data_IF_158724341516
#
_entry.id   IF_158724341516
#
_cell.length_a   1.000
_cell.length_b   1.000
_cell.length_c   1.000
_cell.angle_alpha   90.00
_cell.angle_beta   90.00
_cell.angle_gamma   90.00
#
_symmetry.space_group_name_H-M   'P 1'
#
loop_
_entity.id
_entity.type
_entity.pdbx_description
1 polymer ?
#
# COMPACT_ATOMS: atom_id res chain seq x y z
N UNK A 1 23.50 -0.11 -0.50
CA UNK A 1 23.13 -1.29 -1.02
C UNK A 1 23.40 -2.22 -1.67
N UNK A 2 23.16 -3.32 -1.72
CA UNK A 2 24.07 -4.27 -2.32
C UNK A 2 22.87 -5.12 -3.45
N UNK A 3 22.66 -5.89 -4.64
CA UNK A 3 21.84 -6.00 -5.61
C UNK A 3 20.95 -7.12 -4.62
N UNK A 4 21.24 -7.41 -3.52
CA UNK A 4 20.11 -8.78 -3.10
C UNK A 4 19.23 -8.00 -2.15
N UNK A 5 19.45 -7.02 -1.88
CA UNK A 5 18.64 -5.72 -0.98
C UNK A 5 17.48 -4.95 -1.56
N UNK A 6 17.80 -4.54 -2.60
CA UNK A 6 17.35 -3.95 -4.03
C UNK A 6 15.63 -4.68 -4.11
N UNK A 7 15.32 -5.91 -4.21
CA UNK A 7 13.97 -6.67 -4.16
C UNK A 7 13.07 -6.04 -3.30
N UNK A 8 13.54 -6.38 -1.93
CA UNK A 8 13.19 -5.59 -0.42
C UNK A 8 12.36 -4.16 -0.23
N UNK A 9 13.87 -3.67 -0.53
CA UNK A 9 13.38 -1.90 -0.93
C UNK A 9 12.24 -1.34 -1.85
N UNK A 10 12.21 -2.63 -3.66
CA UNK A 10 11.21 -2.30 -3.74
C UNK A 10 10.02 -2.39 -3.33
N UNK A 11 9.86 -3.59 -2.54
CA UNK A 11 8.76 -4.00 -2.09
C UNK A 11 8.09 -3.13 -1.18
N UNK A 12 8.72 -2.39 -0.42
CA UNK A 12 8.13 -1.64 0.82
C UNK A 12 8.00 -0.37 0.31
N UNK A 13 8.56 0.08 -0.76
CA UNK A 13 7.99 1.70 -1.37
C UNK A 13 6.99 1.36 -2.37
N UNK A 14 6.69 -0.16 -3.17
CA UNK A 14 5.62 -0.48 -3.65
C UNK A 14 4.21 -0.52 -2.77
N UNK A 15 4.22 -1.30 -1.23
CA UNK A 15 3.64 -1.10 -0.27
C UNK A 15 3.07 -0.06 -0.23
N UNK A 16 4.17 1.03 0.39
CA UNK A 16 3.90 2.35 0.78
C UNK A 16 3.11 3.33 -0.34
N UNK A 17 3.55 2.98 -1.39
CA UNK A 17 2.78 3.90 -2.49
C UNK A 17 1.46 3.44 -2.52
N UNK A 18 0.98 2.05 -2.39
CA UNK A 18 -0.13 1.68 -2.81
C UNK A 18 -1.38 1.93 -1.52
N UNK A 19 -0.82 2.01 -0.20
CA UNK A 19 -1.22 2.00 0.88
C UNK A 19 -1.73 3.42 0.72
N UNK A 20 -0.78 3.87 0.79
CA UNK A 20 -0.67 5.73 1.47
C UNK A 20 -1.80 6.32 -0.13
N UNK A 21 -1.54 5.75 -1.33
CA UNK A 21 -2.48 6.30 -2.32
C UNK A 21 -4.14 6.24 -1.86
N UNK A 22 -4.10 5.05 -1.32
CA UNK A 22 -5.57 4.43 -0.97
C UNK A 22 -6.10 5.90 0.52
N UNK A 23 -5.25 5.89 1.36
CA UNK A 23 -5.14 6.70 2.07
C UNK A 23 -5.99 7.85 1.90
N UNK A 24 -5.43 8.47 0.49
CA UNK A 24 -5.24 9.71 0.46
C UNK A 24 -6.55 10.01 -0.55
N UNK A 25 -7.27 9.04 -1.48
CA UNK A 25 -7.72 8.81 -2.38
C UNK A 25 -9.08 8.74 -1.46
N UNK A 26 -8.89 8.08 -0.17
CA UNK A 26 -10.36 7.54 0.70
C UNK A 26 -10.73 8.95 1.24
N UNK A 27 -9.47 9.52 1.94
CA UNK A 27 -9.91 10.81 2.34
C UNK A 27 -10.28 12.24 1.22
N UNK A 28 -9.91 12.29 0.46
CA UNK A 28 -10.47 12.88 -0.60
C UNK A 28 -11.46 12.84 -1.32
N UNK A 29 -11.96 11.61 -1.08
CA UNK A 29 -13.52 11.52 -1.17
C UNK A 29 -14.31 11.49 -0.13
N UNK A 30 -14.11 11.14 0.99
CA UNK A 30 -14.94 11.17 2.70
C UNK A 30 -14.96 12.76 2.62
N UNK A 31 -14.54 13.85 2.25
CA UNK A 31 -14.39 15.18 2.11
C UNK A 31 -15.22 15.69 1.11
N UNK A 32 -15.42 15.02 -0.20
CA UNK A 32 -15.96 15.30 -1.19
C UNK A 32 -15.86 16.33 -1.89
N UNK A 33 -14.55 17.02 -1.39
CA UNK A 33 -14.10 18.28 -1.99
C UNK A 33 -13.17 18.22 -3.54
N UNK A 34 -13.21 17.04 -3.89
CA UNK A 34 -12.06 16.51 -4.90
C UNK A 34 -12.79 16.18 -6.09
N UNK A 35 -12.48 16.79 -7.58
CA UNK A 35 -13.01 16.83 -8.89
C UNK A 35 -13.24 15.19 -9.34
N UNK A 36 -14.56 14.82 -9.33
CA UNK A 36 -14.36 13.76 -9.82
C UNK A 36 -13.57 12.88 -10.83
N UNK A 37 -13.14 13.40 -11.90
CA UNK A 37 -11.37 13.07 -12.60
C UNK A 37 -10.64 12.61 -11.86
N UNK A 38 -10.29 14.14 -10.68
CA UNK A 38 -9.09 13.07 -10.10
C UNK A 38 -9.54 12.02 -9.25
N UNK A 39 -10.30 11.90 -8.61
CA UNK A 39 -10.76 10.42 -7.94
C UNK A 39 -10.93 9.33 -8.62
N UNK A 40 -11.46 9.38 -10.09
CA UNK A 40 -10.89 8.47 -11.17
C UNK A 40 -9.73 7.82 -11.43
N UNK A 41 -8.85 9.22 -11.72
CA UNK A 41 -7.97 8.72 -12.55
C UNK A 41 -6.71 8.19 -11.42
N UNK A 42 -6.89 8.48 -9.84
CA UNK A 42 -6.04 8.38 -8.92
C UNK A 42 -6.71 7.05 -8.37
N UNK A 43 -7.67 6.49 -8.32
CA UNK A 43 -7.85 4.96 -8.40
C UNK A 43 -7.97 4.31 -9.39
N UNK A 44 -8.15 4.42 -10.50
CA UNK A 44 -7.18 3.53 -11.56
C UNK A 44 -5.59 3.41 -11.06
N UNK A 45 -5.35 4.48 -10.87
CA UNK A 45 -3.67 4.38 -10.33
C UNK A 45 -2.99 3.80 -9.48
N UNK A 46 -3.87 3.88 -8.27
CA UNK A 46 -3.98 2.63 -7.19
C UNK A 46 -3.77 1.47 -7.61
N UNK A 47 -5.24 0.84 -8.33
CA UNK A 47 -5.41 -0.36 -9.12
C UNK A 47 -4.58 -1.00 -9.19
N UNK A 48 -3.40 0.11 -10.56
CA UNK A 48 -2.45 -0.72 -11.43
C UNK A 48 -0.86 -0.95 -10.26
N UNK A 49 -1.09 0.20 -9.33
CA UNK A 49 0.18 0.22 -8.45
C UNK A 49 -0.08 -1.24 -7.61
N UNK A 50 -1.49 -1.64 -7.10
CA UNK A 50 -1.58 -2.29 -5.97
C UNK A 50 -1.12 -4.22 -7.47
N UNK A 51 -1.94 -4.18 -8.44
CA UNK A 51 -1.18 -5.17 -9.31
C UNK A 51 0.57 -5.42 -8.92
N UNK A 52 0.97 -4.32 -9.49
CA UNK A 52 2.77 -4.72 -9.36
C UNK A 52 2.91 -4.77 -8.27
N UNK A 53 2.59 -4.23 -6.64
CA UNK A 53 2.92 -4.71 -5.64
C UNK A 53 2.78 -6.08 -5.49
N UNK A 54 1.48 -7.13 -5.40
CA UNK A 54 1.39 -8.20 -5.53
C UNK A 54 2.05 -8.48 -6.21
N UNK A 55 2.15 -9.01 -7.73
CA UNK A 55 3.28 -9.34 -8.19
C UNK A 55 4.41 -9.64 -7.86
N UNK A 56 5.30 -8.11 -7.66
CA UNK A 56 6.27 -8.62 -6.57
C UNK A 56 6.56 -8.88 -5.38
N UNK A 57 5.34 -8.68 -4.57
CA UNK A 57 5.35 -9.76 -3.55
C UNK A 57 4.91 -11.29 -3.63
N UNK A 58 4.69 -11.53 -4.70
CA UNK A 58 4.46 -12.82 -5.03
C UNK A 58 5.94 -13.90 -5.82
N UNK A 59 6.63 -12.65 -6.58
CA UNK A 59 8.25 -13.17 -7.06
C UNK A 59 9.24 -13.13 -5.97
N UNK A 60 9.13 -12.52 -4.62
CA UNK A 60 10.26 -12.34 -3.87
C UNK A 60 9.88 -13.61 -3.06
N UNK A 61 10.94 -14.46 -3.32
CA UNK A 61 11.29 -15.35 -2.15
C UNK A 61 11.76 -14.68 -0.43
N UNK A 62 11.01 -14.31 0.43
CA UNK A 62 11.37 -13.72 1.81
C UNK A 62 12.58 -15.49 2.39
N UNK A 63 13.48 -14.90 2.57
CA UNK A 63 14.72 -15.68 3.31
C UNK A 63 14.57 -14.98 4.73
N UNK A 64 15.29 -16.05 5.83
CA UNK A 64 15.56 -15.42 7.23
C UNK A 64 16.54 -14.75 7.34
N UNK A 65 17.07 -13.94 6.21
CA UNK A 65 18.46 -12.97 6.35
C UNK A 65 18.18 -12.28 4.83
N UNK A 66 18.94 -10.83 5.09
CA UNK A 66 18.92 -9.83 3.28
C UNK A 66 20.26 -9.66 4.17
N UNK A 67 21.33 -9.42 3.35
CA UNK A 67 22.61 -8.93 3.72
C UNK A 67 23.09 -8.54 5.29
N UNK A 68 22.93 -9.40 5.99
CA UNK A 68 23.26 -9.67 7.44
C UNK A 68 21.96 -8.54 8.36
N UNK A 69 20.79 -8.67 7.20
CA UNK A 69 20.00 -7.74 8.48
C UNK A 69 18.52 -9.05 8.67
N UNK A 70 18.21 -9.41 9.78
CA UNK A 70 17.56 -10.76 9.91
C UNK A 70 15.96 -10.67 9.51
N UNK A 71 15.50 -11.51 8.84
CA UNK A 71 13.99 -11.26 8.46
C UNK A 71 13.02 -12.25 9.33
N UNK A 72 11.79 -11.98 9.45
CA UNK A 72 10.93 -13.17 9.84
C UNK A 72 10.17 -13.47 8.58
N UNK A 73 10.90 -14.56 7.89
CA UNK A 73 10.41 -14.98 6.79
C UNK A 73 8.86 -15.48 6.94
N UNK A 74 8.76 -16.15 8.24
CA UNK A 74 7.02 -16.70 8.52
C UNK A 74 5.97 -15.84 8.32
N UNK A 75 6.01 -14.85 8.01
CA UNK A 75 4.49 -13.83 8.00
C UNK A 75 4.70 -13.70 6.41
N UNK A 76 5.83 -14.00 5.53
CA UNK A 76 5.34 -13.76 4.34
C UNK A 76 4.69 -14.05 3.59
N UNK A 77 3.82 -15.76 4.14
CA UNK A 77 2.29 -16.00 3.76
C UNK A 77 1.18 -14.89 4.06
N UNK A 78 1.26 -14.52 5.14
CA UNK A 78 0.40 -13.67 5.96
C UNK A 78 0.07 -12.12 5.04
N UNK A 79 1.69 -11.83 4.90
CA UNK A 79 2.11 -10.95 3.85
C UNK A 79 1.01 -10.40 2.46
N UNK A 80 1.52 -12.00 1.41
CA UNK A 80 1.10 -12.04 0.34
C UNK A 80 -0.59 -11.94 0.49
N UNK A 81 -1.24 -12.97 1.49
CA UNK A 81 -2.64 -12.71 1.30
C UNK A 81 -2.89 -11.47 2.10
N UNK A 82 -2.67 -10.55 2.54
CA UNK A 82 -3.32 -9.47 2.88
C UNK A 82 -2.99 -8.22 1.67
N UNK A 83 -1.83 -7.93 0.95
CA UNK A 83 -1.90 -7.39 -0.18
C UNK A 83 -2.87 -8.11 -1.45
N UNK A 84 -3.28 -9.69 -1.22
CA UNK A 84 -4.08 -9.88 -2.32
C UNK A 84 -5.44 -9.57 -1.73
N UNK A 85 -5.87 -9.35 -0.63
CA UNK A 85 -7.14 -8.87 -0.08
C UNK A 85 -6.92 -7.31 -0.57
N UNK A 86 -6.02 -6.48 -0.01
CA UNK A 86 -6.32 -4.65 -0.29
C UNK A 86 -5.75 -4.63 -2.10
N UNK A 87 -5.33 -5.63 -3.04
CA UNK A 87 -6.02 -5.77 -4.34
C UNK A 87 -7.15 -6.31 -4.54
N UNK A 88 -8.03 -7.01 -4.23
CA UNK A 88 -9.21 -6.93 -4.62
C UNK A 88 -9.92 -5.99 -4.26
N UNK A 89 -10.08 -5.70 -3.05
CA UNK A 89 -10.37 -3.98 -2.46
C UNK A 89 -10.83 -3.08 -3.55
N UNK A 90 -9.18 -3.13 -3.80
CA UNK A 90 -8.48 -1.88 -4.65
C UNK A 90 -9.49 -2.08 -5.74
N UNK A 91 -9.43 -3.13 -6.79
CA UNK A 91 -10.15 -3.15 -7.91
C UNK A 91 -11.59 -2.88 -7.53
N UNK A 92 -12.22 -3.43 -7.05
CA UNK A 92 -13.38 -3.18 -6.46
C UNK A 92 -14.00 -1.76 -6.20
N UNK A 93 -13.49 -1.04 -5.53
CA UNK A 93 -13.35 0.08 -5.09
C UNK A 93 -12.92 1.10 -6.25
N UNK A 94 -12.28 0.85 -7.33
CA UNK A 94 -12.07 1.74 -8.63
C UNK A 94 -13.07 1.26 -9.58
N UNK A 95 -14.05 0.13 -9.57
CA UNK A 95 -14.98 -0.44 -10.20
C UNK A 95 -16.34 0.42 -9.84
N UNK A 96 -16.57 0.73 -8.41
CA UNK A 96 -17.08 1.71 -7.85
C UNK A 96 -17.15 3.06 -7.72
N UNK A 97 -16.05 3.52 -8.06
CA UNK A 97 -15.42 4.98 -8.23
C UNK A 97 -15.89 5.44 -9.78
N UNK A 98 -15.47 4.25 -10.55
CA UNK A 98 -16.04 4.03 -12.02
C UNK A 98 -17.38 4.40 -12.49
N UNK A 99 -17.98 4.19 -11.68
CA UNK A 99 -19.75 3.89 -12.01
C UNK A 99 -20.29 4.76 -10.76
N UNK A 100 -19.54 5.51 -10.53
CA UNK A 100 -20.42 7.02 -9.57
C UNK A 100 -20.70 6.56 -8.52
N UNK A 101 -20.79 5.51 -7.81
CA UNK A 101 -21.51 4.64 -6.69
C UNK A 101 -20.42 5.76 -5.70
N UNK A 102 -21.39 6.16 -5.10
CA UNK A 102 -20.26 7.13 -3.80
C UNK A 102 -20.50 6.26 -2.56
N UNK A 103 -21.41 5.45 -1.98
CA UNK A 103 -21.38 4.88 -0.79
C UNK A 103 -20.36 3.78 -1.06
N UNK A 104 -20.65 2.39 -1.90
CA UNK A 104 -19.89 1.72 -2.34
C UNK A 104 -18.43 2.26 -2.71
N UNK A 105 -18.13 3.01 -2.89
CA UNK A 105 -16.78 3.41 -3.76
C UNK A 105 -16.35 3.65 -2.07
N UNK A 106 -17.08 4.12 -0.89
CA UNK A 106 -16.29 5.28 0.15
C UNK A 106 -15.94 3.85 1.26
N UNK A 107 -16.96 3.05 1.52
CA UNK A 107 -17.15 1.33 2.07
C UNK A 107 -16.01 0.43 1.28
N UNK A 108 -15.73 0.65 0.36
CA UNK A 108 -14.72 -0.51 -0.38
C UNK A 108 -13.42 0.61 -0.17
N UNK A 109 -13.48 2.07 -0.19
CA UNK A 109 -12.12 2.32 0.06
C UNK A 109 -11.46 2.44 1.14
N UNK A 110 -12.57 2.80 2.11
CA UNK A 110 -12.10 2.08 3.52
C UNK A 110 -11.82 0.94 3.81
N UNK A 111 -11.62 0.43 3.35
CA UNK A 111 -11.84 -1.36 3.59
C UNK A 111 -10.58 -1.46 2.82
N UNK A 112 -10.39 -1.33 1.97
CA UNK A 112 -8.77 -1.05 0.92
C UNK A 112 -7.60 -0.72 2.11
N UNK A 113 -8.10 0.63 2.72
CA UNK A 113 -6.79 1.32 3.25
C UNK A 113 -6.62 0.26 4.66
N UNK A 114 -8.20 -0.09 5.36
CA UNK A 114 -7.48 -1.06 6.57
C UNK A 114 -6.70 -2.04 6.24
N UNK A 115 -7.29 -2.83 5.49
CA UNK A 115 -6.53 -4.15 4.51
C UNK A 115 -5.06 -3.46 4.45
N UNK A 116 -4.84 -2.58 3.71
CA UNK A 116 -3.77 -1.90 3.91
C UNK A 116 -2.42 -1.37 4.89
N UNK A 117 -3.46 -1.15 5.99
CA UNK A 117 -2.18 -1.18 7.27
C UNK A 117 -2.59 -2.13 7.91
N UNK A 118 -2.98 -3.60 7.65
CA UNK A 118 -2.85 -4.93 8.00
C UNK A 118 -1.66 -5.47 7.22
N UNK A 119 -1.58 -4.73 5.86
CA UNK A 119 -0.12 -5.37 5.16
C UNK A 119 0.99 -4.91 5.34
N UNK A 120 0.63 -3.25 5.94
CA UNK A 120 1.92 -2.55 7.01
C UNK A 120 2.49 -3.79 7.93
N UNK A 121 1.59 -3.82 8.88
CA UNK A 121 1.99 -4.81 10.19
C UNK A 121 2.69 -5.76 9.78
N UNK A 122 1.67 -6.67 8.77
CA UNK A 122 2.54 -7.94 8.20
C UNK A 122 3.78 -7.61 8.00
N UNK A 123 4.43 -7.05 6.89
CA UNK A 123 5.75 -6.46 6.50
C UNK A 123 6.57 -5.79 7.84
N UNK A 124 5.59 -5.13 8.48
CA UNK A 124 6.52 -4.81 10.52
C UNK A 124 6.68 -5.85 10.68
N UNK A 125 6.27 -7.04 11.14
CA UNK A 125 6.60 -8.22 11.34
C UNK A 125 8.21 -8.53 10.95
N UNK A 126 7.81 -8.69 9.07
CA UNK A 126 9.06 -9.46 8.48
C UNK A 126 9.96 -8.58 8.75
N UNK A 127 10.29 -7.42 8.92
CA UNK A 127 11.37 -6.56 9.00
C UNK A 127 11.66 -5.78 10.78
N UNK A 128 10.60 -6.70 11.65
CA UNK A 128 11.08 -5.80 13.02
C UNK A 128 12.24 -5.79 13.60
N UNK A 129 12.42 -6.65 13.34
CA UNK A 129 14.10 -7.24 13.46
C UNK A 129 14.43 -7.19 15.01
N UNK A 130 15.47 -7.02 15.91
CA UNK A 130 15.68 -7.27 17.41
C UNK A 130 15.54 -5.58 17.80
N UNK A 131 16.18 -4.68 17.02
CA UNK A 131 16.57 -3.76 17.64
C UNK A 131 15.53 -2.46 17.11
N UNK A 132 14.36 -2.62 16.88
CA UNK A 132 13.42 -1.53 16.40
C UNK A 132 12.15 -1.75 17.49
N UNK A 133 11.77 -3.12 17.30
CA UNK A 133 10.27 -3.64 17.69
C UNK A 133 9.31 -3.17 16.91
N UNK A 134 8.11 -4.11 16.60
CA UNK A 134 7.32 -3.70 15.78
C UNK A 134 6.72 -2.61 15.89
N UNK A 135 6.33 -2.23 17.00
CA UNK A 135 5.84 -0.86 17.11
C UNK A 135 6.36 0.45 16.47
N UNK A 136 7.44 0.51 16.79
CA UNK A 136 8.08 1.40 15.72
C UNK A 136 8.81 1.53 14.11
N UNK A 137 8.55 0.36 13.81
CA UNK A 137 8.43 0.08 12.07
C UNK A 137 7.31 -0.04 11.79
N UNK A 138 6.10 -0.57 12.31
CA UNK A 138 4.90 -0.49 12.02
C UNK A 138 4.74 1.40 11.46
N UNK A 139 5.26 1.92 12.87
CA UNK A 139 4.75 3.51 12.55
C UNK A 139 5.28 3.92 11.60
N UNK A 140 6.31 4.14 11.67
CA UNK A 140 7.76 4.62 10.26
C UNK A 140 7.15 4.09 8.79
N UNK A 141 6.79 2.84 8.39
CA UNK A 141 6.25 2.15 7.38
C UNK A 141 4.98 3.11 7.25
N UNK A 142 3.81 2.86 8.17
CA UNK A 142 2.79 3.80 8.02
C UNK A 142 2.79 5.32 7.54
N UNK A 143 3.48 6.02 8.43
CA UNK A 143 4.02 7.49 8.23
C UNK A 143 4.83 7.83 7.01
N UNK A 144 5.51 7.12 6.23
CA UNK A 144 6.23 6.72 5.35
C UNK A 144 5.28 6.68 4.27
N UNK A 145 4.04 5.76 3.87
CA UNK A 145 3.27 5.54 3.22
C UNK A 145 2.16 6.71 2.91
N UNK A 146 2.04 7.59 4.38
CA UNK A 146 1.42 8.34 4.06
C UNK A 146 1.57 9.54 3.32
N UNK A 147 3.02 9.89 4.07
CA UNK A 147 3.76 11.04 3.25
C UNK A 147 4.14 10.63 1.47
N UNK A 148 4.50 9.30 1.20
CA UNK A 148 4.84 9.08 -0.49
C UNK A 148 3.48 8.67 -0.89
N UNK A 149 2.34 8.62 -0.26
CA UNK A 149 0.91 8.60 -0.94
C UNK A 149 0.52 10.35 -1.23
N UNK A 150 0.36 11.03 -0.18
CA UNK A 150 0.36 12.46 -0.03
C UNK A 150 1.02 13.50 -0.99
N UNK A 151 2.61 12.86 -1.07
CA UNK A 151 3.19 13.44 -2.15
C UNK A 151 2.74 13.33 -3.67
N UNK A 152 2.76 12.11 -3.66
CA UNK A 152 2.73 11.54 -5.41
C UNK A 152 1.09 11.72 -5.96
N UNK A 153 0.06 11.96 -4.79
CA UNK A 153 -1.06 12.19 -5.36
C UNK A 153 -1.06 14.27 -5.34
N UNK A 154 -0.58 14.58 -4.28
CA UNK A 154 -0.08 15.82 -4.61
C UNK A 154 0.60 16.15 -6.06
N UNK A 155 1.48 15.51 -5.99
CA UNK A 155 1.97 15.50 -7.91
C UNK A 155 1.01 15.55 -8.98
N UNK A 156 0.45 14.38 -8.63
CA UNK A 156 -1.16 14.47 -9.65
C UNK A 156 -1.83 15.25 -9.93
N UNK A 157 -1.95 15.98 -8.68
CA UNK A 157 -2.81 17.20 -9.03
C UNK A 157 -2.32 18.78 -9.26
N UNK A 158 -0.98 18.55 -8.78
CA UNK A 158 -0.42 19.93 -8.77
C UNK A 158 -0.11 20.39 -10.52
N UNK A 159 -0.87 19.48 -11.34
CA UNK A 159 -0.83 19.59 -13.12
C UNK A 159 -1.98 20.09 -13.42
N UNK A 160 -3.40 20.10 -12.63
CA UNK A 160 -4.18 20.88 -12.68
C UNK A 160 -4.53 22.27 -12.37
#
# INVERSE_FOLDING_TARGET
>A
MTPESLPYALLILLVELTVGGLWVLYFSQFRGQSTPSFVKFGAAMVAVVAVITLLVAAQIEIGDDVDGYPLDGSYAGELRWALAAVFGLTVLHTVATMRDHRIPALVLGGAASIAGLVAIAFLAQVIAGPTWGFALVFASLTIAALVVGAVSQGMVLGHW
#
